data_IF_565226821935
#
_entry.id   IF_565226821935
#
_cell.length_a   1.000
_cell.length_b   1.000
_cell.length_c   1.000
_cell.angle_alpha   90.00
_cell.angle_beta   90.00
_cell.angle_gamma   90.00
#
_symmetry.space_group_name_H-M   'P 1'
#
loop_
_entity.id
_entity.type
_entity.pdbx_description
1 polymer ?
#
# COMPACT_ATOMS: atom_id res chain seq x y z
N UNK A 1 15.64 2.69 25.28
CA UNK A 1 15.22 2.67 23.30
C UNK A 1 15.56 1.34 23.06
N UNK A 2 16.19 0.32 23.53
CA UNK A 2 16.28 -1.17 22.59
C UNK A 2 14.79 -1.87 23.16
N UNK A 3 14.19 -1.29 24.09
CA UNK A 3 12.78 -1.55 24.36
C UNK A 3 11.63 -1.42 22.77
N UNK A 4 11.66 -0.54 22.93
CA UNK A 4 10.48 0.15 21.20
C UNK A 4 11.43 -0.88 19.91
N UNK A 5 12.46 -0.79 19.78
CA UNK A 5 13.02 -1.76 18.67
C UNK A 5 12.97 -3.47 19.16
N UNK A 6 12.87 -3.46 20.14
CA UNK A 6 12.25 -5.57 20.83
C UNK A 6 11.46 -5.10 20.36
N UNK A 7 10.45 -4.45 21.12
CA UNK A 7 8.45 -4.67 20.35
C UNK A 7 8.26 -4.54 18.78
N UNK A 8 8.90 -3.90 18.35
CA UNK A 8 8.81 -3.75 16.94
C UNK A 8 9.80 -5.37 15.67
N UNK A 9 10.40 -5.39 16.70
CA UNK A 9 11.00 -6.91 15.92
C UNK A 9 9.80 -7.94 16.47
N UNK A 10 9.52 -8.19 17.26
CA UNK A 10 8.49 -9.40 17.50
C UNK A 10 7.51 -9.17 16.82
N UNK A 11 6.70 -7.84 16.79
CA UNK A 11 5.94 -8.15 15.96
C UNK A 11 5.95 -8.49 13.89
N UNK A 12 7.70 -8.19 13.72
CA UNK A 12 7.84 -8.21 12.73
C UNK A 12 8.21 -9.93 12.42
N UNK A 13 8.41 -10.59 13.62
CA UNK A 13 9.10 -11.84 13.62
C UNK A 13 7.98 -13.01 13.82
N UNK A 14 6.86 -12.46 14.80
CA UNK A 14 5.80 -12.94 15.71
C UNK A 14 5.06 -14.15 14.24
N UNK A 15 5.43 -15.49 14.47
CA UNK A 15 4.58 -15.97 13.37
C UNK A 15 3.27 -16.72 14.41
N UNK A 16 2.68 -16.07 15.32
CA UNK A 16 1.78 -16.66 16.23
C UNK A 16 0.74 -16.00 15.97
N UNK A 17 -0.34 -16.48 16.16
CA UNK A 17 -1.47 -16.15 15.97
C UNK A 17 -2.05 -14.61 16.43
N UNK A 18 -2.72 -14.24 14.92
CA UNK A 18 -2.90 -13.04 15.05
C UNK A 18 -3.37 -12.28 16.53
N UNK A 19 -4.56 -12.92 16.89
CA UNK A 19 -5.24 -12.63 17.52
C UNK A 19 -4.53 -12.43 19.34
N UNK A 20 -4.01 -13.63 19.55
CA UNK A 20 -2.97 -13.66 21.05
C UNK A 20 -1.86 -12.11 20.80
N UNK A 21 -1.45 -11.91 19.51
CA UNK A 21 -0.35 -10.73 19.24
C UNK A 21 -1.47 -9.70 19.54
N UNK A 22 -2.31 -9.40 19.35
CA UNK A 22 -3.35 -8.02 19.41
C UNK A 22 -3.86 -8.24 21.11
N UNK A 23 -3.70 -9.10 21.32
CA UNK A 23 -4.18 -9.07 22.99
C UNK A 23 -3.15 -8.68 23.82
N UNK A 24 -2.06 -9.05 23.99
CA UNK A 24 -0.75 -8.68 24.43
C UNK A 24 -0.53 -7.03 23.88
N UNK A 25 -0.50 -7.21 22.83
CA UNK A 25 -0.06 -5.13 22.37
C UNK A 25 -1.70 -4.18 22.93
N UNK A 26 -2.69 -4.68 23.14
CA UNK A 26 -3.80 -3.86 23.67
C UNK A 26 -3.42 -3.15 24.70
N UNK A 27 -2.43 -3.41 25.65
CA UNK A 27 -1.59 -2.05 26.88
C UNK A 27 -1.11 -0.96 26.48
N UNK A 28 -0.41 -1.51 25.19
CA UNK A 28 0.82 -0.35 25.13
C UNK A 28 0.06 0.66 24.21
N UNK A 29 -1.12 0.49 23.33
CA UNK A 29 -1.80 1.20 22.56
C UNK A 29 -1.40 2.48 23.46
N UNK A 30 -1.91 2.99 24.31
CA UNK A 30 -2.07 4.17 24.41
C UNK A 30 -0.92 5.11 25.16
N UNK A 31 -0.06 4.37 25.84
CA UNK A 31 1.39 4.62 26.09
C UNK A 31 2.40 5.27 24.76
N UNK A 32 2.05 4.23 23.31
CA UNK A 32 2.84 4.81 22.50
C UNK A 32 2.20 5.86 21.96
N UNK A 33 0.49 5.92 21.95
CA UNK A 33 -0.33 6.92 21.53
C UNK A 33 0.49 8.50 22.09
N UNK A 34 0.33 8.66 23.62
CA UNK A 34 0.90 9.39 24.44
C UNK A 34 2.34 10.02 23.82
N UNK A 35 3.14 9.31 23.30
CA UNK A 35 4.41 9.26 23.15
C UNK A 35 4.68 9.80 21.47
N UNK A 36 3.78 9.74 20.95
CA UNK A 36 3.71 10.24 19.66
C UNK A 36 2.97 11.43 19.95
N UNK A 37 2.25 11.47 20.86
CA UNK A 37 1.55 13.23 20.80
C UNK A 37 2.19 14.20 21.71
N UNK A 38 3.56 13.73 22.04
CA UNK A 38 3.73 14.94 23.31
C UNK A 38 4.51 16.02 21.93
N UNK A 39 3.97 17.11 22.70
CA UNK A 39 4.54 18.09 21.47
C UNK A 39 5.68 18.39 20.96
N UNK A 40 6.77 17.79 21.90
CA UNK A 40 7.92 17.77 21.57
C UNK A 40 8.23 16.28 21.19
N UNK A 41 8.78 16.79 19.68
CA UNK A 41 8.28 15.23 18.90
C UNK A 41 9.69 14.87 19.43
N UNK A 42 10.06 13.81 19.54
CA UNK A 42 11.44 13.49 20.67
C UNK A 42 12.68 13.81 19.50
N UNK A 43 13.65 14.38 19.99
CA UNK A 43 14.73 14.87 19.09
C UNK A 43 15.78 14.02 18.80
N UNK A 44 15.25 12.61 19.49
CA UNK A 44 15.58 11.72 18.86
C UNK A 44 15.24 10.88 17.77
N UNK A 45 16.34 10.84 16.57
CA UNK A 45 15.99 10.01 15.14
C UNK A 45 15.62 8.86 15.51
N UNK A 46 15.98 8.13 16.18
CA UNK A 46 15.64 6.67 16.32
C UNK A 46 14.31 6.19 17.01
N UNK A 47 14.16 7.09 17.93
CA UNK A 47 12.83 7.36 18.22
C UNK A 47 11.72 7.19 17.22
N UNK A 48 11.80 8.39 16.47
CA UNK A 48 11.04 8.89 15.79
C UNK A 48 10.47 7.66 14.46
N UNK A 49 11.46 7.03 14.20
CA UNK A 49 11.92 5.93 12.82
C UNK A 49 11.22 4.64 13.50
N UNK A 50 11.23 4.09 14.93
CA UNK A 50 10.74 2.79 15.48
C UNK A 50 9.47 3.40 15.80
N UNK A 51 9.07 4.43 16.40
CA UNK A 51 7.63 5.15 16.25
C UNK A 51 6.75 5.00 15.15
N UNK A 52 7.30 5.20 13.65
CA UNK A 52 6.58 5.06 13.03
C UNK A 52 6.89 3.41 12.28
N UNK A 53 7.78 2.46 12.52
CA UNK A 53 7.63 1.27 12.34
C UNK A 53 6.38 0.85 13.49
N UNK A 54 6.39 1.53 14.37
CA UNK A 54 5.21 0.28 15.12
C UNK A 54 3.95 0.71 14.38
N UNK A 55 3.37 1.54 15.03
CA UNK A 55 2.33 2.36 13.95
C UNK A 55 2.19 1.72 12.37
N UNK A 56 2.91 1.46 11.82
CA UNK A 56 2.61 0.55 10.28
C UNK A 56 2.26 -1.12 10.82
N UNK A 57 3.65 -1.64 11.94
CA UNK A 57 2.91 -2.98 11.88
C UNK A 57 1.64 -2.91 12.77
N UNK A 58 1.41 -2.34 13.68
CA UNK A 58 0.00 -2.18 14.23
C UNK A 58 -1.10 -2.09 12.99
N UNK A 59 -1.06 -1.16 12.61
CA UNK A 59 -1.95 -0.88 11.29
C UNK A 59 -2.12 -1.98 10.45
N UNK A 60 -1.55 -2.83 10.34
CA UNK A 60 -1.31 -4.00 9.45
C UNK A 60 -1.70 -4.69 10.16
N UNK A 61 -1.52 -5.40 11.22
CA UNK A 61 -1.83 -6.21 12.53
C UNK A 61 -3.21 -6.41 12.32
N UNK A 62 -3.84 -5.02 12.38
CA UNK A 62 -5.32 -4.71 12.88
C UNK A 62 -6.25 -5.27 11.61
N UNK A 63 -5.44 -5.02 10.19
CA UNK A 63 -5.90 -5.80 9.02
C UNK A 63 -5.80 -7.21 8.30
N UNK A 64 -6.72 -8.05 7.92
CA UNK A 64 -6.61 -9.11 7.41
C UNK A 64 -5.45 -9.31 6.01
N UNK A 65 -4.54 -10.27 6.47
CA UNK A 65 -3.42 -10.70 5.38
C UNK A 65 -4.27 -10.85 4.09
N UNK A 66 -4.23 -9.84 3.36
CA UNK A 66 -4.68 -10.16 1.90
C UNK A 66 -3.90 -9.19 0.64
N UNK A 67 -4.42 -9.96 -1.00
CA UNK A 67 -3.93 -8.59 -1.67
C UNK A 67 -5.36 -8.75 -2.02
N UNK A 68 -5.54 -7.06 -2.42
CA UNK A 68 -6.17 -6.42 -3.09
C UNK A 68 -7.03 -6.45 -4.06
N UNK A 69 -8.04 -7.08 -4.60
CA UNK A 69 -8.38 -7.15 -5.79
C UNK A 69 -8.91 -5.89 -6.56
N UNK A 70 -8.84 -5.04 -6.22
CA UNK A 70 -8.98 -3.32 -6.57
C UNK A 70 -7.75 -3.14 -7.41
N UNK A 71 -6.24 -4.13 -6.86
CA UNK A 71 -4.99 -3.18 -7.30
C UNK A 71 -5.39 -3.71 -8.75
N UNK A 72 -4.28 -2.37 -9.47
CA UNK A 72 -3.92 -2.15 -10.74
C UNK A 72 -2.73 -3.19 -10.94
N UNK A 73 -2.48 -4.12 -11.77
CA UNK A 73 -1.58 -4.72 -12.04
C UNK A 73 -0.86 -4.25 -13.72
N UNK A 74 0.47 -4.21 -12.65
CA UNK A 74 1.19 -3.05 -13.73
C UNK A 74 1.50 -3.89 -14.67
N UNK A 75 1.06 -3.64 -15.72
CA UNK A 75 2.26 -5.05 -16.73
C UNK A 75 2.37 -6.17 -16.62
N UNK A 76 1.95 -7.07 -15.84
CA UNK A 76 1.80 -8.47 -15.55
C UNK A 76 1.30 -9.33 -16.78
N UNK A 77 1.49 -8.87 -17.84
CA UNK A 77 1.35 -9.72 -19.03
C UNK A 77 1.86 -11.61 -18.54
N UNK A 78 0.99 -11.65 -18.05
CA UNK A 78 1.12 -13.33 -17.23
C UNK A 78 2.77 -14.01 -18.48
N UNK A 79 3.94 -14.07 -17.54
CA UNK A 79 5.33 -14.87 -18.22
C UNK A 79 4.01 -16.08 -19.38
N UNK A 80 3.94 -16.64 -18.69
CA UNK A 80 2.61 -18.00 -19.37
C UNK A 80 2.44 -17.30 -20.41
N UNK A 81 1.35 -16.61 -20.68
CA UNK A 81 0.76 -15.37 -21.41
C UNK A 81 1.36 -15.02 -22.63
N UNK A 82 2.47 -14.44 -22.61
CA UNK A 82 3.63 -13.74 -23.21
C UNK A 82 4.10 -15.34 -23.87
N UNK A 83 4.93 -16.16 -23.05
CA UNK A 83 5.04 -17.29 -23.76
C UNK A 83 4.48 -18.55 -24.62
N UNK A 84 2.99 -18.50 -24.29
CA UNK A 84 2.19 -18.86 -25.12
C UNK A 84 1.99 -18.65 -26.23
N UNK A 85 1.90 -17.12 -26.31
CA UNK A 85 1.69 -16.22 -27.37
C UNK A 85 2.77 -16.13 -28.42
N UNK A 86 4.06 -16.45 -28.22
CA UNK A 86 5.37 -16.39 -28.41
C UNK A 86 5.55 -17.98 -29.03
N UNK A 87 4.78 -19.12 -28.30
CA UNK A 87 4.53 -20.34 -29.15
C UNK A 87 3.92 -20.44 -30.12
N UNK A 88 2.64 -19.71 -29.64
CA UNK A 88 1.97 -19.65 -31.17
C UNK A 88 1.62 -19.04 -32.23
N UNK A 89 2.78 -17.85 -31.68
CA UNK A 89 3.57 -16.90 -33.04
C UNK A 89 4.38 -18.32 -33.81
N UNK A 90 5.43 -18.49 -33.39
CA UNK A 90 6.77 -19.72 -33.87
C UNK A 90 5.49 -20.74 -34.81
N UNK A 91 4.45 -21.05 -34.10
CA UNK A 91 4.01 -22.16 -34.73
C UNK A 91 3.34 -21.69 -36.48
N UNK A 92 2.96 -20.25 -36.44
CA UNK A 92 2.56 -19.58 -37.91
C UNK A 92 3.35 -19.85 -38.75
N UNK A 93 4.74 -19.15 -38.61
CA UNK A 93 5.89 -18.42 -38.85
C UNK A 93 6.41 -20.42 -39.67
N UNK A 94 5.93 -21.35 -39.51
CA UNK A 94 6.45 -22.65 -40.66
C UNK A 94 5.51 -23.11 -41.23
N UNK A 95 4.31 -22.67 -41.44
CA UNK A 95 3.14 -22.96 -42.21
C UNK A 95 2.33 -22.02 -42.94
N UNK A 96 2.62 -20.91 -43.66
CA UNK A 96 1.77 -20.31 -44.38
C UNK A 96 2.50 -20.32 -45.96
N UNK A 97 2.63 -21.21 -46.94
CA UNK A 97 2.19 -20.99 -47.83
C UNK A 97 0.76 -21.10 -48.00
N UNK A 98 0.08 -19.53 -48.31
CA UNK A 98 -1.09 -19.18 -49.38
C UNK A 98 -2.79 -19.67 -48.61
N UNK A 99 -3.28 -19.32 -47.71
CA UNK A 99 -4.27 -18.69 -48.08
C UNK A 99 -5.50 -17.92 -47.27
N UNK A 100 -5.77 -16.71 -47.52
CA UNK A 100 -6.49 -15.42 -46.84
C UNK A 100 -8.07 -16.58 -46.80
N UNK A 101 -8.42 -16.39 -45.87
CA UNK A 101 -9.60 -16.43 -44.93
C UNK A 101 -10.02 -15.63 -43.31
N UNK A 102 -10.58 -14.24 -43.94
CA UNK A 102 -10.51 -13.40 -42.70
C UNK A 102 -12.14 -14.16 -41.89
N UNK A 103 -11.70 -14.31 -40.82
CA UNK A 103 -12.58 -14.75 -39.23
C UNK A 103 -12.26 -13.68 -38.54
N UNK A 104 -12.92 -12.75 -38.47
CA UNK A 104 -13.36 -11.64 -37.30
C UNK A 104 -13.59 -12.28 -36.14
N UNK A 105 -12.96 -13.00 -35.87
CA UNK A 105 -13.22 -13.49 -34.26
C UNK A 105 -13.13 -12.63 -33.09
N UNK A 106 -13.99 -11.73 -33.38
CA UNK A 106 -14.33 -10.63 -32.03
C UNK A 106 -13.63 -11.52 -30.79
N UNK A 107 -12.47 -11.62 -30.39
CA UNK A 107 -12.06 -11.87 -29.03
C UNK A 107 -12.14 -10.78 -28.12
N UNK A 108 -13.43 -10.46 -27.40
CA UNK A 108 -13.92 -9.48 -26.73
C UNK A 108 -12.25 -9.31 -26.05
N UNK A 109 -11.39 -8.47 -26.18
CA UNK A 109 -10.41 -7.89 -25.46
C UNK A 109 -11.13 -7.45 -24.06
N UNK A 110 -12.07 -8.06 -23.33
CA UNK A 110 -12.20 -7.65 -22.12
C UNK A 110 -10.67 -7.70 -21.40
N UNK A 111 -9.79 -6.27 -21.71
CA UNK A 111 -9.48 -5.31 -20.72
C UNK A 111 -9.95 -5.53 -19.37
N UNK A 112 -9.36 -5.99 -18.36
CA UNK A 112 -10.00 -5.81 -16.74
C UNK A 112 -10.26 -4.99 -16.44
N UNK A 113 -10.38 -3.65 -17.44
CA UNK A 113 -10.32 -2.47 -17.01
C UNK A 113 -11.89 -1.54 -16.59
N UNK A 114 -11.74 -1.78 -15.37
CA UNK A 114 -13.30 -1.18 -14.79
C UNK A 114 -14.25 -2.23 -14.85
N UNK A 115 -14.52 -3.48 -14.47
CA UNK A 115 -15.15 -4.55 -14.13
C UNK A 115 -15.74 -3.53 -12.49
N UNK A 116 -16.64 -3.23 -12.59
CA UNK A 116 -17.78 -3.09 -11.17
C UNK A 116 -16.67 -3.30 -9.81
N UNK A 117 -15.85 -2.68 -9.53
CA UNK A 117 -15.30 -2.84 -8.25
C UNK A 117 -16.47 -2.94 -7.20
N UNK A 118 -17.43 -1.94 -7.64
CA UNK A 118 -18.39 -1.34 -6.05
C UNK A 118 -19.38 -2.93 -5.44
N UNK A 119 -19.52 -4.35 -6.41
CA UNK A 119 -19.82 -5.45 -6.03
C UNK A 119 -19.04 -6.14 -5.64
N UNK A 120 -17.74 -6.10 -5.42
CA UNK A 120 -16.31 -7.46 -5.15
C UNK A 120 -16.87 -6.81 -3.31
N UNK A 121 -16.58 -8.01 -2.80
CA UNK A 121 -16.68 -8.05 -0.95
C UNK A 121 -15.41 -7.29 -0.59
N UNK A 122 -14.16 -7.13 -1.41
CA UNK A 122 -13.42 -6.07 -1.40
C UNK A 122 -13.57 -4.69 -1.13
N UNK A 123 -14.71 -4.59 -1.68
CA UNK A 123 -15.08 -2.81 -1.73
C UNK A 123 -15.08 -2.52 -0.53
N UNK A 124 -16.21 -3.22 0.50
CA UNK A 124 -16.65 -2.66 1.40
C UNK A 124 -16.50 -3.78 2.35
N UNK A 125 -15.33 -3.04 3.62
CA UNK A 125 -15.40 -4.23 5.03
C UNK A 125 -15.32 -2.99 6.16
N UNK A 126 -15.59 -3.26 7.51
CA UNK A 126 -15.49 -2.76 8.79
C UNK A 126 -13.88 -2.75 8.77
N UNK A 127 -13.30 -1.36 8.90
CA UNK A 127 -11.99 -0.90 9.05
C UNK A 127 -11.67 -0.25 11.00
N UNK A 128 -11.00 -0.79 11.64
CA UNK A 128 -10.93 -0.73 13.38
C UNK A 128 -10.46 0.66 13.41
N UNK A 129 -11.11 1.61 14.07
CA UNK A 129 -9.79 2.63 14.57
C UNK A 129 -8.53 2.94 14.33
N UNK A 130 -8.16 1.76 15.40
CA UNK A 130 -6.72 1.81 14.98
C UNK A 130 -6.05 1.65 13.81
N UNK A 131 -6.42 1.04 12.66
CA UNK A 131 -6.01 1.96 11.19
C UNK A 131 -5.82 3.06 11.38
N UNK A 132 -6.47 3.72 11.41
CA UNK A 132 -7.20 5.31 10.84
C UNK A 132 -6.05 5.67 12.08
N UNK A 133 -5.93 5.79 13.30
CA UNK A 133 -4.86 6.58 13.86
C UNK A 133 -3.36 5.89 13.59
N UNK A 134 -3.34 4.86 13.42
CA UNK A 134 -2.26 4.61 12.80
C UNK A 134 -1.58 4.95 11.73
N UNK A 135 -2.75 5.15 10.74
CA UNK A 135 -2.89 6.12 9.23
C UNK A 135 -2.44 7.42 9.53
N UNK A 136 -2.75 8.04 10.31
CA UNK A 136 -2.79 9.62 10.81
C UNK A 136 -1.46 9.43 11.33
N UNK A 137 -0.38 9.05 12.23
CA UNK A 137 0.76 8.76 12.47
C UNK A 137 1.69 8.90 11.71
N UNK A 138 1.66 8.33 10.68
CA UNK A 138 2.55 7.58 9.35
C UNK A 138 1.86 8.88 8.64
N UNK A 139 1.32 9.42 8.31
CA UNK A 139 0.91 10.85 7.37
C UNK A 139 1.68 11.92 8.56
N UNK A 140 1.28 12.23 9.23
CA UNK A 140 1.98 13.31 9.73
C UNK A 140 3.72 12.85 10.04
N UNK A 141 4.24 11.41 10.11
CA UNK A 141 5.33 11.19 9.76
C UNK A 141 6.35 11.58 8.34
N UNK A 142 4.96 12.09 7.34
CA UNK A 142 5.80 12.14 5.77
C UNK A 142 6.53 13.24 5.83
N UNK A 143 6.17 14.29 7.04
CA UNK A 143 6.80 15.80 6.83
C UNK A 143 8.18 15.92 8.00
N UNK A 144 8.72 14.68 8.46
CA UNK A 144 9.58 15.26 9.36
C UNK A 144 10.96 15.09 8.89
N UNK A 145 11.63 15.88 9.78
CA UNK A 145 12.69 16.24 9.13
C UNK A 145 13.87 15.71 8.74
N UNK A 146 13.71 14.30 8.90
CA UNK A 146 14.71 13.43 8.37
C UNK A 146 14.42 12.86 7.70
N UNK A 147 14.67 12.52 6.65
CA UNK A 147 14.34 11.83 5.30
C UNK A 147 14.20 10.62 5.18
N UNK A 148 14.83 9.62 6.43
CA UNK A 148 14.89 8.14 6.85
C UNK A 148 13.50 7.90 7.75
N UNK A 149 12.92 8.59 8.65
CA UNK A 149 11.35 8.72 9.01
C UNK A 149 10.53 9.06 8.36
N UNK A 150 10.65 9.78 6.89
CA UNK A 150 9.83 10.34 5.72
C UNK A 150 9.78 8.41 5.39
N UNK A 151 10.70 7.83 4.54
CA UNK A 151 11.11 6.97 3.86
C UNK A 151 10.51 5.71 4.45
N UNK A 152 10.49 5.77 6.05
CA UNK A 152 9.89 5.04 6.74
C UNK A 152 8.53 5.02 6.84
N UNK A 153 7.70 6.33 6.71
CA UNK A 153 6.36 6.57 6.68
C UNK A 153 5.71 6.28 5.73
N UNK A 154 5.98 6.51 4.12
CA UNK A 154 5.57 6.33 2.85
C UNK A 154 5.71 5.17 2.78
N UNK A 155 6.75 3.90 3.45
CA UNK A 155 6.63 2.79 3.37
C UNK A 155 5.69 1.73 4.63
N UNK A 156 5.16 2.60 5.36
CA UNK A 156 4.14 2.10 6.45
C UNK A 156 2.96 2.97 5.78
N UNK A 157 2.77 3.81 5.61
CA UNK A 157 1.29 4.01 4.37
C UNK A 157 0.99 2.95 3.43
N UNK A 158 1.88 2.70 2.40
CA UNK A 158 1.99 1.77 1.31
C UNK A 158 1.67 0.49 1.72
N UNK A 159 1.97 0.07 3.13
CA UNK A 159 1.79 -1.46 3.30
C UNK A 159 0.36 -1.49 3.94
N UNK A 160 0.09 -0.34 4.48
CA UNK A 160 -1.63 -0.38 4.82
C UNK A 160 -2.65 -0.39 4.10
N UNK A 161 -2.29 0.83 2.93
CA UNK A 161 -3.72 1.24 1.91
C UNK A 161 -3.37 -0.30 1.07
N UNK A 162 -2.53 -0.73 0.95
CA UNK A 162 -2.44 -1.90 0.19
C UNK A 162 -3.82 -3.15 0.77
N UNK A 163 -3.37 -3.44 2.24
CA UNK A 163 -4.78 -3.88 2.86
C UNK A 163 -6.27 -3.17 3.21
N UNK A 164 -6.20 -2.03 2.80
CA UNK A 164 -7.50 -1.35 2.96
C UNK A 164 -8.48 -1.51 1.83
N UNK A 165 -9.87 -1.23 1.93
CA UNK A 165 -10.91 -1.23 1.22
C UNK A 165 -10.53 -0.31 0.31
N UNK A 166 -11.07 -0.36 -0.79
CA UNK A 166 -11.18 0.73 -2.14
C UNK A 166 -11.52 2.10 -1.79
N UNK A 167 -12.31 2.46 -1.47
CA UNK A 167 -12.85 3.46 -0.83
C UNK A 167 -11.83 4.65 0.32
N UNK A 168 -11.10 3.45 1.10
CA UNK A 168 -10.23 3.92 2.05
C UNK A 168 -9.09 4.31 1.66
N UNK A 169 -8.90 3.83 0.43
CA UNK A 169 -7.49 3.55 -0.42
C UNK A 169 -7.43 5.06 -1.39
N UNK A 170 -8.75 5.74 -1.59
CA UNK A 170 -9.07 6.60 -2.07
C UNK A 170 -8.24 7.94 -0.96
N UNK A 171 -9.25 7.62 0.06
CA UNK A 171 -9.33 8.97 1.02
C UNK A 171 -7.96 9.26 1.35
N UNK A 172 -6.82 8.10 1.36
CA UNK A 172 -5.36 7.94 1.67
C UNK A 172 -4.69 9.14 0.83
N UNK A 173 -5.08 8.45 -0.81
CA UNK A 173 -4.67 8.99 -1.97
C UNK A 173 -4.99 11.06 -1.81
N UNK A 174 -6.11 11.19 -1.33
CA UNK A 174 -6.58 12.57 -1.14
C UNK A 174 -6.24 13.23 0.06
N UNK A 175 -5.88 12.57 0.63
CA UNK A 175 -4.95 13.21 2.14
C UNK A 175 -3.52 13.10 1.89
N UNK A 176 -3.01 12.41 1.07
CA UNK A 176 -1.45 12.47 0.30
C UNK A 176 -1.46 13.90 -0.61
N UNK A 177 -2.29 13.99 -1.39
CA UNK A 177 -2.96 15.11 -2.33
C UNK A 177 -2.36 16.71 -1.29
N UNK A 178 -3.40 16.85 -0.37
CA UNK A 178 -2.83 18.01 0.45
C UNK A 178 -2.03 18.83 0.76
N UNK A 179 -0.64 17.50 0.81
CA UNK A 179 0.77 18.19 1.16
C UNK A 179 1.31 18.58 -0.38
N UNK A 180 0.88 18.98 -1.27
CA UNK A 180 1.35 19.72 -2.27
C UNK A 180 1.12 21.28 -2.35
N UNK A 181 -0.29 21.54 -1.38
CA UNK A 181 -0.73 22.55 -1.27
C UNK A 181 -0.36 23.70 -0.58
N UNK A 182 1.09 23.39 0.21
CA UNK A 182 1.69 24.43 0.86
C UNK A 182 3.04 24.06 -0.50
N UNK A 183 3.29 25.36 -1.21
CA UNK A 183 4.59 25.03 -1.99
C UNK A 183 5.89 25.50 -1.29
N UNK A 184 5.90 26.15 -0.34
CA UNK A 184 7.19 26.06 0.59
C UNK A 184 7.58 25.43 0.60
N UNK A 185 6.87 24.00 1.78
CA UNK A 185 7.05 22.98 2.52
C UNK A 185 8.28 21.95 1.47
N UNK A 186 9.50 22.27 1.07
CA UNK A 186 9.92 20.95 0.67
C UNK A 186 9.98 19.47 1.42
N UNK A 187 9.52 19.53 2.27
CA UNK A 187 9.68 18.44 3.69
C UNK A 187 8.64 17.46 2.90
N UNK A 188 6.90 18.01 2.62
CA UNK A 188 5.96 17.55 2.44
C UNK A 188 5.82 17.41 1.54
N UNK A 189 6.43 17.96 -0.32
CA UNK A 189 6.40 17.45 -0.97
C UNK A 189 7.47 16.33 -1.61
N UNK A 190 8.20 16.43 -0.66
CA UNK A 190 9.34 15.09 -0.86
C UNK A 190 8.88 13.57 0.07
N UNK A 191 7.87 14.28 1.16
CA UNK A 191 7.32 13.16 1.80
C UNK A 191 6.04 12.26 0.47
N UNK A 192 5.24 13.54 0.35
CA UNK A 192 4.64 13.00 -0.70
C UNK A 192 4.38 12.42 -2.09
N UNK A 193 5.26 12.62 -2.45
CA UNK A 193 6.35 11.75 -4.07
C UNK A 193 7.05 10.65 -3.41
N UNK A 194 7.77 10.39 -2.61
CA UNK A 194 8.06 9.09 -1.57
C UNK A 194 7.24 7.97 -1.66
N UNK A 195 5.72 8.67 -0.95
CA UNK A 195 4.50 8.17 -0.91
C UNK A 195 3.89 7.32 -2.39
N UNK A 196 3.60 8.81 -2.94
CA UNK A 196 2.71 8.02 -4.54
C UNK A 196 4.10 7.30 -4.85
N UNK A 197 5.13 7.48 -5.18
CA UNK A 197 6.02 6.03 -5.49
C UNK A 197 6.10 4.75 -4.94
N UNK A 198 5.92 4.74 -3.82
CA UNK A 198 5.28 3.50 -3.09
C UNK A 198 3.95 3.12 -3.41
N UNK A 199 3.07 4.07 -3.38
CA UNK A 199 1.94 3.55 -3.68
C UNK A 199 1.30 2.65 -5.27
N UNK A 200 1.97 3.80 -6.02
CA UNK A 200 2.70 3.35 -7.91
C UNK A 200 3.00 1.55 -7.67
N UNK A 201 4.41 1.37 -7.08
CA UNK A 201 4.60 0.60 -6.60
C UNK A 201 4.20 -0.97 -6.17
N UNK A 202 3.21 -0.46 -5.36
CA UNK A 202 2.23 -1.64 -4.76
C UNK A 202 0.68 -1.58 -5.95
N UNK A 203 1.30 -0.87 -6.88
CA UNK A 203 -0.28 -1.41 -7.16
C UNK A 203 -1.63 -0.24 -7.03
N UNK A 204 -1.33 0.32 -5.93
CA UNK A 204 -2.42 1.22 -5.05
C UNK A 204 -3.33 2.26 -5.38
N UNK A 205 -2.67 2.76 -6.63
CA UNK A 205 -3.51 4.12 -6.85
C UNK A 205 -4.54 3.68 -8.07
N UNK A 206 -5.42 3.66 -7.99
CA UNK A 206 -6.80 3.42 -8.72
C UNK A 206 -6.74 4.04 -9.94
N UNK A 207 -6.93 2.92 -11.17
CA UNK A 207 -6.70 3.51 -12.57
C UNK A 207 -7.39 4.81 -12.92
N UNK A 208 -9.11 4.88 -12.29
CA UNK A 208 -9.68 6.11 -12.79
C UNK A 208 -8.94 7.16 -12.22
N UNK A 209 -7.87 7.33 -11.32
CA UNK A 209 -7.40 8.36 -10.88
C UNK A 209 -6.17 8.56 -12.06
N UNK A 210 -6.15 7.84 -12.79
CA UNK A 210 -4.17 7.73 -13.78
C UNK A 210 -4.98 8.40 -15.02
N UNK A 211 -6.33 8.06 -15.35
CA UNK A 211 -6.74 9.47 -17.20
C UNK A 211 -7.15 10.14 -16.57
#
# INVERSE_FOLDING_TARGET
MGVLQTLVTILKSSTSNRDKVLTSIKPYFPLIENISNTKNLPSNLVLRKYLVKWWTRLGVLYLPPRIASWRYQRGRRSLKGNLRRQLQQNKQDQSQTKSKSISIKEEVNENPFCSNHKDSQDYFFFVPDQVEISMGHLLASMTDISSVVRWSAAKGVGRITERLPAICAEDVIDAIMKFFDDIESDNDWHGACLTLAELARRGVLLPHRLN
#
